data_IF_864618231262
#
_entry.id   IF_864618231262
#
_cell.length_a   1.000
_cell.length_b   1.000
_cell.length_c   1.000
_cell.angle_alpha   90.00
_cell.angle_beta   90.00
_cell.angle_gamma   90.00
#
_symmetry.space_group_name_H-M   'P 1'
#
loop_
_entity.id
_entity.type
_entity.pdbx_description
1 polymer ?
#
# COMPACT_ATOMS: atom_id res chain seq x y z
N UNK A 1 7.48 27.68 -43.60
CA UNK A 1 7.08 26.66 -44.29
C UNK A 1 8.39 25.50 -44.07
N UNK A 2 8.26 25.55 -43.15
CA UNK A 2 9.94 24.75 -42.25
C UNK A 2 8.49 23.69 -41.57
N UNK A 3 8.85 22.45 -41.52
CA UNK A 3 8.37 21.76 -41.05
C UNK A 3 9.51 20.63 -40.08
N UNK A 4 9.19 20.73 -38.81
CA UNK A 4 9.52 20.60 -37.66
C UNK A 4 9.50 18.95 -37.44
N UNK A 5 10.76 18.10 -37.72
CA UNK A 5 10.89 16.22 -38.03
C UNK A 5 10.21 15.86 -36.45
N UNK A 6 9.06 15.55 -36.05
CA UNK A 6 9.06 14.66 -34.89
C UNK A 6 9.85 13.14 -34.88
N UNK A 7 11.35 13.74 -33.65
CA UNK A 7 11.98 12.62 -33.11
C UNK A 7 10.72 11.31 -32.63
N UNK A 8 10.98 9.93 -33.50
CA UNK A 8 10.25 8.87 -32.90
C UNK A 8 10.88 8.62 -31.90
N UNK A 9 10.38 8.34 -30.70
CA UNK A 9 10.65 7.16 -29.71
C UNK A 9 11.39 6.14 -29.96
N UNK A 10 12.57 5.23 -29.81
CA UNK A 10 13.16 3.87 -29.88
C UNK A 10 13.09 3.42 -28.77
N UNK A 11 12.50 2.07 -28.82
CA UNK A 11 12.42 1.06 -27.42
C UNK A 11 14.22 0.91 -27.56
N UNK A 12 14.01 0.25 -26.59
CA UNK A 12 15.34 -0.49 -26.01
C UNK A 12 16.11 -1.65 -26.55
N UNK A 13 17.51 -1.89 -27.14
CA UNK A 13 18.07 -2.73 -27.89
C UNK A 13 18.18 -3.75 -27.24
N UNK A 14 17.69 -5.02 -27.47
CA UNK A 14 18.05 -6.38 -26.81
C UNK A 14 19.67 -6.66 -27.09
N UNK A 15 19.82 -7.48 -25.69
CA UNK A 15 20.77 -8.05 -26.06
C UNK A 15 21.31 -8.95 -26.27
N UNK A 16 22.12 -9.16 -27.22
CA UNK A 16 22.68 -10.46 -27.95
C UNK A 16 23.50 -11.39 -27.19
N UNK A 17 23.18 -12.21 -26.59
CA UNK A 17 24.19 -13.50 -26.18
C UNK A 17 24.60 -14.25 -27.77
N UNK A 18 25.48 -13.93 -27.92
CA UNK A 18 26.58 -15.16 -28.73
C UNK A 18 27.49 -15.62 -27.95
N UNK A 19 27.84 -17.35 -27.60
CA UNK A 19 29.11 -17.82 -27.93
C UNK A 19 28.46 -19.84 -27.91
N UNK A 20 29.26 -20.01 -28.86
CA UNK A 20 29.09 -21.20 -29.42
C UNK A 20 30.05 -22.22 -27.78
N UNK A 21 29.09 -23.49 -27.71
CA UNK A 21 29.36 -24.88 -27.25
C UNK A 21 29.80 -25.76 -27.40
N UNK A 22 31.08 -26.80 -27.94
CA UNK A 22 31.23 -27.72 -28.24
C UNK A 22 30.68 -28.85 -27.22
N UNK A 23 30.29 -30.10 -28.07
CA UNK A 23 29.29 -31.34 -27.47
C UNK A 23 30.26 -31.91 -26.63
N UNK A 24 29.97 -33.09 -25.47
CA UNK A 24 29.94 -33.94 -25.23
C UNK A 24 29.09 -34.86 -23.91
N UNK A 25 28.47 -35.91 -23.77
CA UNK A 25 27.01 -36.28 -22.71
C UNK A 25 27.93 -36.92 -21.57
N UNK A 26 27.24 -36.70 -20.09
CA UNK A 26 26.96 -37.34 -19.31
C UNK A 26 25.42 -37.64 -18.51
N UNK A 27 25.45 -38.04 -18.74
CA UNK A 27 23.40 -38.29 -18.04
C UNK A 27 23.96 -37.64 -16.65
N UNK A 28 22.39 -37.19 -16.08
CA UNK A 28 22.40 -36.73 -14.82
C UNK A 28 20.63 -36.44 -14.83
N UNK A 29 19.80 -37.47 -14.72
CA UNK A 29 18.43 -36.89 -14.39
C UNK A 29 17.99 -35.56 -13.43
N UNK A 30 17.62 -34.00 -13.97
CA UNK A 30 16.74 -33.18 -13.42
C UNK A 30 15.30 -33.44 -13.45
N UNK A 31 14.77 -32.78 -12.41
CA UNK A 31 13.25 -32.82 -13.03
C UNK A 31 13.39 -31.61 -13.78
N UNK A 32 12.21 -31.67 -14.61
CA UNK A 32 12.21 -30.98 -15.86
C UNK A 32 11.28 -29.54 -15.37
N UNK A 33 11.46 -28.29 -15.13
CA UNK A 33 10.40 -27.34 -14.96
C UNK A 33 10.87 -26.82 -16.34
N UNK A 34 10.48 -27.18 -17.35
CA UNK A 34 10.50 -26.15 -18.64
C UNK A 34 10.26 -24.91 -18.55
N UNK A 35 11.52 -23.90 -18.27
CA UNK A 35 10.96 -22.41 -18.66
C UNK A 35 10.92 -22.05 -19.96
N UNK A 36 10.50 -21.71 -20.24
CA UNK A 36 9.46 -21.28 -21.45
C UNK A 36 11.13 -20.47 -21.99
N UNK A 37 12.40 -20.88 -22.63
CA UNK A 37 13.03 -20.63 -23.42
C UNK A 37 12.13 -19.54 -24.86
N UNK A 38 11.69 -18.48 -24.23
CA UNK A 38 11.55 -17.91 -25.09
C UNK A 38 11.51 -16.25 -24.79
N UNK A 39 11.64 -15.24 -25.33
CA UNK A 39 11.48 -13.81 -25.57
C UNK A 39 10.71 -13.33 -23.86
N UNK A 40 9.33 -13.86 -24.03
CA UNK A 40 8.41 -13.31 -23.13
C UNK A 40 8.87 -13.94 -21.86
N UNK A 41 10.15 -14.56 -21.33
CA UNK A 41 10.42 -15.10 -19.86
C UNK A 41 11.64 -14.14 -19.35
N UNK A 42 12.27 -13.59 -20.17
CA UNK A 42 12.92 -12.48 -20.22
C UNK A 42 12.25 -11.28 -18.97
N UNK A 43 10.73 -10.82 -19.68
CA UNK A 43 9.91 -10.25 -19.74
C UNK A 43 9.35 -10.31 -18.34
N UNK A 44 9.22 -11.50 -17.20
CA UNK A 44 9.26 -12.59 -16.38
C UNK A 44 9.14 -11.20 -15.26
N UNK A 45 10.04 -10.62 -14.96
CA UNK A 45 10.71 -9.69 -13.80
C UNK A 45 9.65 -8.38 -14.12
N UNK A 46 9.26 -7.92 -15.31
CA UNK A 46 8.94 -6.56 -15.59
C UNK A 46 7.25 -7.07 -15.37
N UNK A 47 6.81 -7.79 -15.75
CA UNK A 47 5.31 -7.99 -15.21
C UNK A 47 4.86 -8.80 -14.02
N UNK A 48 5.81 -8.86 -13.04
CA UNK A 48 5.83 -9.13 -12.01
C UNK A 48 6.01 -8.03 -10.93
N UNK A 49 6.70 -6.64 -11.76
CA UNK A 49 6.91 -5.49 -10.61
C UNK A 49 5.44 -4.43 -11.60
N UNK A 50 5.01 -4.69 -12.82
CA UNK A 50 3.94 -4.14 -12.81
C UNK A 50 2.61 -4.39 -12.07
N UNK A 51 2.45 -5.98 -11.91
CA UNK A 51 1.51 -6.66 -11.31
C UNK A 51 1.73 -6.17 -9.79
N UNK A 52 2.68 -6.11 -8.92
CA UNK A 52 3.22 -5.72 -7.56
C UNK A 52 2.62 -4.11 -7.55
N UNK A 53 3.00 -3.10 -8.62
CA UNK A 53 3.05 -2.03 -8.59
C UNK A 53 1.11 -1.41 -8.73
N UNK A 54 0.94 -2.01 -9.50
CA UNK A 54 -1.33 -2.32 -9.81
C UNK A 54 -1.74 -2.72 -8.53
N UNK A 55 -1.17 -3.98 -7.76
CA UNK A 55 -1.48 -3.65 -6.27
C UNK A 55 -1.65 -2.86 -5.51
N UNK A 56 -0.42 -2.11 -5.38
CA UNK A 56 -0.50 -1.09 -4.68
C UNK A 56 -1.00 0.00 -4.79
N UNK A 57 -1.10 0.02 -5.81
CA UNK A 57 -1.88 1.25 -6.23
C UNK A 57 -3.12 1.10 -6.42
N UNK A 58 -3.97 -0.35 -6.09
CA UNK A 58 -5.32 -0.59 -5.87
C UNK A 58 -5.16 -0.54 -4.32
N UNK A 59 -4.39 -1.19 -3.44
CA UNK A 59 -4.40 -0.61 -1.91
C UNK A 59 -4.91 0.70 -1.40
N UNK A 60 -3.84 1.63 -2.39
CA UNK A 60 -3.80 2.69 -1.87
C UNK A 60 -5.65 3.42 -2.48
N UNK A 61 -6.23 2.79 -3.00
CA UNK A 61 -7.30 3.16 -3.93
C UNK A 61 -8.46 2.77 -2.72
N UNK A 62 -8.15 1.93 -1.60
CA UNK A 62 -9.36 0.90 -0.93
C UNK A 62 -9.31 1.89 0.27
N UNK A 63 -8.23 2.43 0.57
CA UNK A 63 -8.03 3.85 1.98
C UNK A 63 -8.23 3.14 3.39
N UNK A 64 -7.77 2.00 3.65
CA UNK A 64 -8.54 1.13 5.02
C UNK A 64 -7.71 2.27 5.75
N UNK A 65 -8.90 1.93 7.14
CA UNK A 65 -8.24 3.16 7.81
C UNK A 65 -7.66 2.12 9.21
N UNK A 66 -6.74 3.09 9.84
CA UNK A 66 -5.82 2.56 10.00
C UNK A 66 -4.67 1.30 10.52
N UNK A 67 -4.70 1.59 8.59
CA UNK A 67 -3.61 0.69 8.00
C UNK A 67 -2.76 1.61 6.93
N UNK A 68 -1.01 1.51 7.71
CA UNK A 68 -0.04 2.03 6.45
C UNK A 68 0.50 0.71 6.22
N UNK A 69 1.00 0.66 4.95
CA UNK A 69 1.68 -0.06 4.12
C UNK A 69 2.62 0.95 3.29
N UNK A 70 4.32 0.50 2.83
CA UNK A 70 4.93 0.68 1.76
C UNK A 70 5.59 -0.59 1.37
N UNK A 71 6.10 -0.53 0.21
CA UNK A 71 6.77 -1.46 -0.17
C UNK A 71 8.10 -1.53 0.03
N UNK A 72 9.16 -1.94 0.13
CA UNK A 72 10.14 -2.63 0.19
C UNK A 72 11.49 -1.75 -0.54
N UNK A 73 12.49 -0.95 -0.07
CA UNK A 73 13.09 -0.14 -1.29
C UNK A 73 14.26 -1.04 -1.88
N UNK A 74 14.56 -2.09 -1.43
CA UNK A 74 15.23 -3.44 -1.57
C UNK A 74 14.91 -4.04 -2.70
N UNK A 75 13.47 -4.63 -2.19
CA UNK A 75 12.69 -5.44 -3.07
C UNK A 75 11.27 -5.45 -2.93
N UNK A 76 10.41 -5.43 -4.21
CA UNK A 76 8.74 -5.43 -4.69
C UNK A 76 8.27 -5.81 -3.84
N UNK A 77 8.90 -7.27 -4.01
CA UNK A 77 8.05 -8.60 -2.85
C UNK A 77 8.23 -8.40 -1.27
N UNK A 78 8.59 -7.51 -0.65
CA UNK A 78 8.30 -7.12 0.66
C UNK A 78 8.19 -6.08 0.96
N UNK A 79 6.89 -5.93 1.81
CA UNK A 79 6.09 -4.60 2.33
C UNK A 79 6.28 -4.40 3.36
N UNK A 80 6.24 -3.48 4.10
CA UNK A 80 6.44 -3.17 5.39
C UNK A 80 5.06 -2.25 5.71
N UNK A 81 4.25 -3.13 6.64
CA UNK A 81 2.83 -2.16 7.18
C UNK A 81 3.11 -1.63 8.43
N UNK A 82 2.73 -1.10 8.76
CA UNK A 82 2.05 -1.34 10.45
C UNK A 82 0.36 -0.43 10.71
N UNK A 83 -0.25 -1.36 11.58
CA UNK A 83 -1.87 -1.75 12.01
C UNK A 83 -1.87 -0.70 13.14
N UNK A 84 -3.30 0.08 13.25
CA UNK A 84 -3.36 1.13 14.38
C UNK A 84 -4.60 0.45 14.49
N UNK A 85 -4.83 -0.12 15.60
CA UNK A 85 -6.10 -0.30 16.27
C UNK A 85 -6.89 0.42 17.35
N UNK A 86 -7.73 0.77 16.89
CA UNK A 86 -8.43 1.98 17.99
C UNK A 86 -9.65 1.81 18.40
N UNK A 87 -10.30 0.24 18.96
CA UNK A 87 -11.30 -0.10 19.54
C UNK A 87 -11.38 -2.14 19.57
N UNK A 88 -11.98 -2.21 20.70
CA UNK A 88 -12.02 -3.82 20.49
C UNK A 88 -10.76 -4.15 22.28
N UNK A 89 -10.31 -5.15 22.31
CA UNK A 89 -9.93 -5.75 23.49
C UNK A 89 -8.60 -5.13 22.94
N UNK A 90 -7.68 -4.99 21.51
CA UNK A 90 -6.54 -4.82 21.04
C UNK A 90 -6.31 -3.30 21.13
N UNK A 91 -7.12 -2.39 21.65
CA UNK A 91 -7.18 -1.03 21.34
C UNK A 91 -5.64 -0.27 21.73
N UNK A 92 -5.54 0.86 21.11
CA UNK A 92 -4.77 1.31 21.40
C UNK A 92 -2.91 0.60 20.66
N UNK A 93 -3.23 -0.58 20.28
CA UNK A 93 -2.47 -1.47 19.32
C UNK A 93 -1.39 -0.50 18.18
N UNK A 94 -0.25 -0.72 18.42
CA UNK A 94 0.45 -0.36 16.79
C UNK A 94 1.39 -1.35 16.81
N UNK A 95 0.84 -2.30 15.62
CA UNK A 95 1.58 -3.59 15.12
C UNK A 95 2.34 -3.35 14.19
N UNK A 96 3.46 -3.06 13.80
CA UNK A 96 4.28 -3.81 12.77
C UNK A 96 4.30 -4.76 12.27
N UNK A 97 4.34 -4.72 11.03
CA UNK A 97 4.07 -6.35 10.37
C UNK A 97 5.15 -6.33 9.02
N UNK A 98 5.79 -7.68 8.28
CA UNK A 98 6.19 -7.72 7.30
C UNK A 98 5.14 -8.12 6.22
N UNK A 99 4.68 -8.44 5.15
CA UNK A 99 4.34 -8.62 3.90
C UNK A 99 5.13 -9.54 3.07
N UNK A 100 5.10 -10.45 2.79
CA UNK A 100 6.18 -11.39 2.06
C UNK A 100 5.63 -11.55 0.79
N UNK A 101 5.46 -11.40 -0.41
CA UNK A 101 4.69 -11.79 -1.68
C UNK A 101 5.76 -12.87 -2.68
N UNK A 102 5.19 -13.62 -2.58
CA UNK A 102 5.53 -14.93 -3.48
C UNK A 102 6.49 -14.60 -5.13
N UNK A 103 7.58 -14.74 -5.38
CA UNK A 103 8.43 -14.65 -6.84
C UNK A 103 7.18 -15.05 -7.64
N UNK A 104 6.36 -15.94 -7.63
CA UNK A 104 5.84 -16.28 -8.60
C UNK A 104 4.00 -15.15 -8.61
N UNK A 105 4.57 -14.37 -8.33
CA UNK A 105 2.94 -13.90 -7.92
C UNK A 105 2.27 -12.93 -9.43
N UNK A 106 1.27 -13.15 -9.59
CA UNK A 106 0.21 -13.81 -9.15
C UNK A 106 -0.59 -15.12 -9.11
N UNK A 107 -0.02 -16.23 -9.53
CA UNK A 107 -0.27 -17.63 -9.69
C UNK A 107 0.50 -18.09 -8.56
N UNK A 108 1.00 -17.59 -7.99
CA UNK A 108 1.52 -18.48 -6.85
C UNK A 108 0.64 -19.03 -5.92
N UNK A 109 1.19 -18.97 -3.82
CA UNK A 109 0.42 -19.14 -3.22
C UNK A 109 -0.04 -17.47 -2.07
N UNK A 110 -0.68 -17.42 -1.57
CA UNK A 110 -1.37 -16.49 -0.92
C UNK A 110 0.02 -15.69 -0.31
N UNK A 111 0.49 -14.17 -0.37
CA UNK A 111 1.28 -13.37 0.84
C UNK A 111 1.21 -13.69 2.23
N UNK A 112 2.46 -14.00 2.43
CA UNK A 112 2.35 -14.25 4.21
C UNK A 112 2.67 -12.82 4.58
N UNK A 113 1.82 -12.72 6.04
CA UNK A 113 1.71 -11.57 6.76
C UNK A 113 2.11 -12.55 7.84
N UNK A 114 3.66 -11.41 9.01
CA UNK A 114 4.27 -11.71 9.85
C UNK A 114 4.34 -10.45 10.79
N UNK A 115 3.51 -10.30 12.02
CA UNK A 115 3.70 -9.32 12.82
C UNK A 115 5.07 -9.78 13.67
N UNK A 116 5.77 -8.56 13.72
CA UNK A 116 7.06 -8.12 14.37
C UNK A 116 7.09 -7.09 15.75
N UNK A 117 6.99 -7.13 16.83
CA UNK A 117 7.23 -9.00 17.23
C UNK A 117 6.17 -9.38 17.33
N UNK A 118 6.01 -10.88 17.69
CA UNK A 118 5.26 -12.02 17.98
C UNK A 118 4.25 -10.99 18.87
N UNK A 119 2.43 -11.27 18.26
CA UNK A 119 1.69 -10.81 19.11
C UNK A 119 0.88 -12.37 19.62
N UNK A 120 0.18 -11.84 20.73
CA UNK A 120 -0.81 -12.29 21.73
C UNK A 120 -2.43 -12.66 21.00
N UNK A 121 -2.01 -13.29 20.47
CA UNK A 121 -4.08 -13.58 19.16
C UNK A 121 -4.21 -15.01 19.32
N UNK A 122 -5.44 -15.38 19.25
CA UNK A 122 -5.45 -16.78 18.31
C UNK A 122 -5.01 -17.42 17.07
N UNK A 123 -5.23 -16.49 16.11
CA UNK A 123 -4.98 -16.56 14.51
C UNK A 123 -3.57 -16.20 14.30
N UNK A 124 -2.59 -15.76 15.03
CA UNK A 124 -1.23 -15.71 15.29
C UNK A 124 -0.39 -16.78 15.99
N UNK A 125 0.24 -16.99 15.07
CA UNK A 125 1.34 -17.69 15.52
C UNK A 125 2.39 -17.42 16.43
N UNK A 126 2.34 -17.86 18.38
CA UNK A 126 3.12 -17.25 18.92
C UNK A 126 4.55 -17.36 18.52
N UNK A 127 5.76 -18.38 17.70
CA UNK A 127 6.84 -18.09 17.80
C UNK A 127 7.14 -17.19 16.33
N UNK A 128 6.49 -17.93 15.56
CA UNK A 128 7.14 -17.06 14.31
C UNK A 128 6.08 -15.47 13.82
N UNK A 129 5.18 -15.32 14.43
CA UNK A 129 4.02 -14.14 14.38
C UNK A 129 3.51 -14.20 13.38
N UNK A 130 3.52 -15.34 12.27
CA UNK A 130 2.09 -15.10 11.06
C UNK A 130 1.02 -15.60 11.40
N UNK A 131 0.31 -14.54 11.00
CA UNK A 131 -0.94 -14.73 10.80
C UNK A 131 -1.33 -15.83 10.20
N UNK A 132 -2.30 -16.40 10.74
CA UNK A 132 -3.49 -17.70 9.70
C UNK A 132 -4.39 -16.73 8.18
N UNK A 133 -3.33 -16.43 7.66
CA UNK A 133 -3.87 -15.82 6.17
C UNK A 133 -4.43 -17.63 5.35
N UNK A 134 -3.98 -18.44 5.67
CA UNK A 134 -4.74 -19.72 4.88
C UNK A 134 -5.81 -20.27 4.92
N UNK A 135 -6.84 -19.95 6.45
CA UNK A 135 -7.61 -20.14 6.41
C UNK A 135 -8.54 -19.32 5.60
N UNK A 136 -8.40 -18.42 5.33
CA UNK A 136 -9.31 -17.33 4.39
C UNK A 136 -8.94 -17.78 3.08
N UNK A 137 -7.75 -17.62 3.09
CA UNK A 137 -7.01 -17.57 1.47
C UNK A 137 -6.74 -19.62 0.73
N UNK A 138 -7.02 -19.93 1.22
CA UNK A 138 -6.34 -21.50 1.25
C UNK A 138 -5.58 -21.86 -0.39
N UNK A 139 -6.86 -21.52 -1.49
CA UNK A 139 -6.47 -21.14 -2.97
C UNK A 139 -6.26 -19.64 -2.97
N UNK A 140 -4.99 -19.07 -3.67
CA UNK A 140 -4.33 -18.06 -4.30
C UNK A 140 -5.17 -17.81 -5.93
N UNK A 141 -6.28 -16.80 -6.24
CA UNK A 141 -7.20 -16.66 -7.26
C UNK A 141 -6.18 -15.38 -8.05
N UNK A 142 -5.65 -15.05 -8.77
CA UNK A 142 -5.05 -13.69 -9.57
C UNK A 142 -6.32 -12.90 -10.14
N UNK A 143 -7.40 -13.59 -10.42
CA UNK A 143 -8.65 -12.85 -10.66
C UNK A 143 -9.56 -11.97 -9.88
N UNK A 144 -9.75 -13.05 -8.70
CA UNK A 144 -10.25 -12.23 -7.34
C UNK A 144 -9.50 -11.95 -6.54
N UNK A 145 -8.55 -12.17 -5.62
CA UNK A 145 -7.79 -12.04 -4.52
C UNK A 145 -6.86 -11.01 -4.88
N UNK A 146 -6.81 -9.94 -3.59
CA UNK A 146 -6.01 -9.27 -4.24
C UNK A 146 -5.06 -9.21 -2.40
N UNK A 147 -3.96 -7.92 -2.85
CA UNK A 147 -3.06 -7.76 -1.14
C UNK A 147 -4.21 -7.22 -0.48
N UNK A 148 -4.50 -6.42 -0.92
CA UNK A 148 -5.52 -5.50 -0.40
C UNK A 148 -6.51 -6.37 0.98
N UNK A 149 -7.08 -7.06 0.15
CA UNK A 149 -8.05 -8.21 1.14
C UNK A 149 -7.33 -9.20 1.89
N UNK A 150 -5.74 -9.28 1.99
CA UNK A 150 -5.08 -10.16 3.19
C UNK A 150 -4.73 -9.00 4.05
N UNK A 151 -4.79 -7.50 3.65
CA UNK A 151 -4.33 -6.69 4.62
C UNK A 151 -5.75 -6.18 4.87
N UNK A 152 -6.63 -6.05 4.74
CA UNK A 152 -8.36 -5.84 5.30
C UNK A 152 -8.78 -7.30 6.05
N UNK A 153 -8.35 -8.36 5.90
CA UNK A 153 -8.18 -10.14 6.98
C UNK A 153 -7.22 -9.47 7.90
N UNK A 154 -6.14 -9.15 7.89
CA UNK A 154 -5.14 -9.13 8.98
C UNK A 154 -5.70 -7.93 10.06
N UNK A 155 -6.78 -6.94 9.73
CA UNK A 155 -6.80 -6.32 10.13
C UNK A 155 -8.08 -6.35 11.01
N UNK A 156 -9.22 -7.13 10.37
CA UNK A 156 -10.68 -7.38 10.55
C UNK A 156 -10.03 -8.75 12.06
N UNK A 157 -9.47 -9.75 11.77
CA UNK A 157 -8.76 -10.55 12.99
C UNK A 157 -9.02 -9.82 14.65
N UNK A 158 -8.78 -8.74 14.39
CA UNK A 158 -8.43 -7.91 15.83
C UNK A 158 -9.81 -7.35 16.44
N UNK A 159 -10.79 -7.32 15.10
CA UNK A 159 -12.52 -6.35 15.71
C UNK A 159 -13.25 -7.78 15.68
N UNK A 160 -12.94 -9.08 15.20
CA UNK A 160 -13.95 -10.28 15.34
C UNK A 160 -13.17 -11.22 15.38
N UNK A 161 -12.79 -11.49 16.69
CA UNK A 161 -11.66 -12.88 17.37
C UNK A 161 -12.54 -14.10 16.99
N UNK A 162 -11.81 -15.06 16.36
CA UNK A 162 -12.06 -15.92 15.50
C UNK A 162 -11.22 -17.54 16.53
N UNK A 163 -11.79 -18.20 17.46
CA UNK A 163 -10.96 -19.16 17.90
C UNK A 163 -11.27 -20.53 17.70
N UNK A 164 -11.68 -21.13 16.54
CA UNK A 164 -11.81 -22.11 15.54
C UNK A 164 -10.70 -22.18 15.07
N UNK A 165 -9.96 -23.32 15.09
CA UNK A 165 -8.70 -24.09 14.60
C UNK A 165 -7.08 -23.09 14.79
N UNK A 166 -7.23 -22.60 16.00
CA UNK A 166 -6.03 -21.33 16.53
C UNK A 166 -5.20 -21.83 16.11
N UNK A 167 -4.01 -20.75 15.46
CA UNK A 167 -2.57 -21.17 16.12
C UNK A 167 -1.78 -20.80 16.91
N UNK A 168 -2.54 -19.96 17.85
CA UNK A 168 -2.25 -19.70 19.45
C UNK A 168 -3.72 -20.64 20.67
N UNK A 169 -3.40 -21.84 20.20
CA UNK A 169 -4.29 -22.32 21.76
C UNK A 169 -4.12 -21.65 22.87
N UNK A 170 -3.11 -21.21 23.45
CA UNK A 170 -3.51 -20.65 25.00
C UNK A 170 -4.31 -19.57 24.95
N UNK A 171 -4.08 -18.70 23.41
CA UNK A 171 -5.09 -17.29 23.32
C UNK A 171 -6.26 -17.71 23.07
N UNK A 172 -6.58 -18.88 22.33
CA UNK A 172 -8.20 -18.82 22.35
C UNK A 172 -8.74 -20.28 23.30
N UNK A 173 -8.19 -20.77 24.25
CA UNK A 173 -8.47 -21.29 25.83
C UNK A 173 -8.88 -20.02 26.04
N UNK A 174 -8.22 -18.68 26.78
CA UNK A 174 -8.33 -17.96 27.43
C UNK A 174 -9.45 -16.68 27.19
N UNK A 175 -9.80 -17.15 25.58
CA UNK A 175 -10.60 -16.35 25.39
C UNK A 175 -12.19 -16.42 25.63
N UNK A 176 -12.33 -17.65 25.39
CA UNK A 176 -13.23 -18.46 25.83
C UNK A 176 -13.74 -19.46 26.93
N UNK A 177 -12.11 -19.33 28.21
CA UNK A 177 -12.47 -19.82 29.16
C UNK A 177 -12.30 -18.48 30.29
N UNK A 178 -11.74 -17.80 30.02
CA UNK A 178 -11.04 -16.45 31.12
C UNK A 178 -10.94 -15.33 30.22
N UNK A 179 -11.73 -14.46 29.72
CA UNK A 179 -11.82 -13.70 28.90
C UNK A 179 -10.73 -12.40 29.79
N UNK A 180 -10.94 -12.26 31.24
CA UNK A 180 -10.55 -11.06 32.11
C UNK A 180 -8.87 -11.81 31.87
N UNK A 181 -8.27 -13.22 32.10
CA UNK A 181 -7.11 -13.13 31.76
C UNK A 181 -6.60 -13.06 30.47
N UNK A 182 -7.36 -12.99 29.46
CA UNK A 182 -7.21 -13.46 28.13
C UNK A 182 -6.99 -11.64 27.31
N UNK A 183 -8.00 -10.41 28.31
CA UNK A 183 -7.45 -8.69 28.09
C UNK A 183 -6.51 -8.92 29.01
N UNK A 184 -6.00 -9.24 30.08
CA UNK A 184 -4.78 -8.87 30.44
C UNK A 184 -3.63 -10.08 29.81
N UNK A 185 -3.51 -10.21 29.45
CA UNK A 185 -2.24 -10.77 28.48
C UNK A 185 -2.50 -9.64 27.10
N UNK A 186 -3.11 -9.65 26.70
CA UNK A 186 -3.43 -8.19 25.53
C UNK A 186 -2.54 -7.08 25.98
N UNK A 187 -3.23 -6.40 27.09
CA UNK A 187 -2.73 -5.65 27.42
C UNK A 187 -1.60 -5.73 27.62
N UNK A 188 -0.84 -6.39 28.07
CA UNK A 188 0.29 -6.57 28.61
C UNK A 188 1.49 -6.38 27.25
N UNK A 189 1.07 -7.44 26.43
CA UNK A 189 1.68 -7.40 24.62
C UNK A 189 1.55 -6.09 24.52
N UNK A 190 0.66 -5.33 24.40
CA UNK A 190 0.43 -4.08 23.53
C UNK A 190 1.38 -2.88 24.26
N UNK A 191 1.21 -3.18 25.87
CA UNK A 191 2.44 -1.90 26.37
C UNK A 191 3.96 -2.58 26.28
N UNK A 192 3.96 -3.68 26.18
CA UNK A 192 5.80 -3.95 25.84
C UNK A 192 6.01 -3.73 24.26
N UNK A 193 4.56 -3.89 23.26
CA UNK A 193 4.88 -3.40 21.86
C UNK A 193 5.17 -1.71 21.72
N UNK A 194 4.14 -1.50 22.87
CA UNK A 194 4.59 0.75 22.69
C UNK A 194 5.81 1.09 23.14
N UNK A 195 6.29 -0.10 24.77
CA UNK A 195 7.89 0.51 25.14
C UNK A 195 9.00 0.37 24.14
N UNK A 196 9.06 -0.62 22.99
CA UNK A 196 10.05 -0.96 21.98
C UNK A 196 9.56 -0.24 20.31
N UNK A 197 8.47 0.55 20.67
CA UNK A 197 8.25 1.39 19.25
C UNK A 197 9.23 1.83 18.45
N UNK A 198 9.94 2.79 19.27
CA UNK A 198 11.38 3.66 18.62
C UNK A 198 12.19 3.01 18.97
N UNK A 199 12.20 1.76 18.77
CA UNK A 199 13.37 0.41 18.78
C UNK A 199 13.92 0.23 17.41
N UNK A 200 14.97 0.83 17.06
CA UNK A 200 15.46 1.06 15.13
C UNK A 200 15.19 -0.42 14.77
N UNK A 201 14.96 -0.31 13.25
CA UNK A 201 14.49 -1.51 12.48
C UNK A 201 15.65 -2.42 12.58
N UNK A 202 15.31 -3.88 12.58
CA UNK A 202 16.28 -4.90 12.33
C UNK A 202 17.00 -5.17 10.76
N UNK A 203 16.16 -4.34 10.21
CA UNK A 203 17.21 -3.99 8.45
C UNK A 203 17.81 -2.67 8.27
N UNK A 204 18.49 -2.90 7.12
CA UNK A 204 19.18 -1.47 6.53
C UNK A 204 18.27 -1.04 5.35
N UNK A 205 16.69 -1.41 5.33
CA UNK A 205 16.06 -1.29 4.65
C UNK A 205 15.79 0.63 4.46
N UNK A 206 15.54 1.62 3.66
CA UNK A 206 15.18 2.93 3.79
C UNK A 206 13.88 3.04 3.83
N UNK A 207 12.71 2.07 3.21
CA UNK A 207 11.61 2.07 3.55
C UNK A 207 11.09 1.35 4.88
N UNK A 208 12.07 0.93 5.63
CA UNK A 208 11.74 0.16 7.23
C UNK A 208 10.60 1.43 8.01
N UNK A 209 9.65 0.84 8.27
CA UNK A 209 8.98 1.88 9.34
C UNK A 209 9.52 1.94 10.72
N UNK A 210 9.95 3.13 11.13
CA UNK A 210 10.52 3.92 12.17
C UNK A 210 9.20 4.38 12.56
N UNK A 211 9.29 4.64 13.94
CA UNK A 211 8.54 6.06 14.72
C UNK A 211 9.76 6.75 15.81
N UNK A 212 9.23 8.06 15.81
CA UNK A 212 10.47 8.85 16.58
C UNK A 212 9.46 9.14 17.65
N UNK A 213 10.01 9.64 18.48
CA UNK A 213 9.28 10.45 20.24
C UNK A 213 8.61 11.54 19.33
N UNK A 214 7.37 12.06 19.89
CA UNK A 214 7.18 13.78 19.58
C UNK A 214 8.39 14.89 19.72
N UNK A 215 8.48 15.63 18.50
CA UNK A 215 9.16 16.80 18.85
C UNK A 215 7.97 17.79 18.04
N UNK A 216 8.14 18.95 18.98
CA UNK A 216 7.03 20.02 18.54
C UNK A 216 7.97 21.09 17.51
N UNK A 217 9.04 21.33 17.66
CA UNK A 217 9.65 21.51 16.54
C UNK A 217 9.50 21.18 15.23
N UNK A 218 9.84 19.52 15.09
CA UNK A 218 10.10 19.01 13.83
C UNK A 218 8.66 18.56 13.21
N UNK A 219 7.59 18.47 14.46
CA UNK A 219 6.00 17.58 13.54
C UNK A 219 5.26 18.77 13.71
N UNK A 220 5.48 19.56 14.51
CA UNK A 220 4.29 20.88 14.65
C UNK A 220 3.32 21.35 13.81
N UNK A 221 4.56 21.34 12.58
CA UNK A 221 4.01 22.16 11.13
C UNK A 221 3.10 21.09 10.44
N UNK A 222 3.48 20.04 10.88
CA UNK A 222 3.00 18.60 9.80
C UNK A 222 1.71 18.26 10.84
N UNK A 223 1.38 18.53 11.66
CA UNK A 223 0.59 18.13 12.47
C UNK A 223 -0.92 19.22 12.60
N UNK A 224 -0.23 20.69 12.40
CA UNK A 224 -1.10 22.06 12.01
C UNK A 224 -2.21 21.75 10.49
N UNK A 225 -1.04 21.36 9.49
CA UNK A 225 -1.67 20.90 8.35
C UNK A 225 -2.44 19.81 8.55
N UNK A 226 -2.30 18.79 9.11
CA UNK A 226 -3.21 17.48 8.77
C UNK A 226 -4.60 17.56 9.44
N UNK A 227 -5.07 18.39 10.44
CA UNK A 227 -5.89 19.18 11.33
C UNK A 227 -6.54 19.96 10.25
N UNK A 228 -5.85 20.91 9.98
CA UNK A 228 -6.47 22.36 9.38
C UNK A 228 -6.67 21.52 7.73
N UNK A 229 -6.25 21.20 7.11
CA UNK A 229 -6.62 20.22 6.17
C UNK A 229 -7.90 19.25 6.14
N UNK A 230 -8.25 18.46 6.50
CA UNK A 230 -9.11 18.04 7.28
C UNK A 230 -10.49 18.72 7.69
N UNK A 231 -10.57 19.85 8.08
CA UNK A 231 -11.39 20.80 9.03
C UNK A 231 -11.95 21.55 7.06
N UNK A 232 -10.99 21.70 6.45
CA UNK A 232 -11.57 22.56 5.24
C UNK A 232 -12.34 21.07 4.08
N UNK A 233 -11.61 20.16 4.00
CA UNK A 233 -12.86 19.02 3.62
C UNK A 233 -14.22 18.69 4.10
N UNK A 234 -13.92 18.64 5.51
CA UNK A 234 -15.26 18.58 6.34
C UNK A 234 -16.27 20.03 5.68
N UNK A 235 -15.96 20.89 5.92
CA UNK A 235 -16.27 22.44 5.69
C UNK A 235 -17.08 22.38 4.28
N UNK A 236 -15.85 21.81 3.35
CA UNK A 236 -16.02 21.38 1.76
C UNK A 236 -17.07 20.32 1.56
N UNK A 237 -17.63 19.09 2.16
CA UNK A 237 -18.45 18.40 2.06
C UNK A 237 -19.64 18.62 2.20
N UNK A 238 -19.99 20.13 3.30
CA UNK A 238 -21.14 20.39 3.69
C UNK A 238 -21.32 21.54 2.46
N UNK A 239 -20.86 21.83 1.83
CA UNK A 239 -21.24 23.21 0.33
C UNK A 239 -21.32 21.87 -0.47
N UNK A 240 -22.33 21.24 -0.48
CA UNK A 240 -23.05 20.85 -1.80
C UNK A 240 -22.23 20.15 -3.31
N UNK A 241 -22.36 18.63 -3.37
CA UNK A 241 -21.81 18.14 -4.62
C UNK A 241 -22.59 18.88 -6.45
N UNK A 242 -23.35 20.27 -6.22
CA UNK A 242 -24.04 20.62 -7.07
C UNK A 242 -22.93 22.23 -7.58
N UNK A 243 -22.18 22.35 -7.05
CA UNK A 243 -21.45 23.24 -7.75
C UNK A 243 -19.95 23.35 -8.47
N UNK A 244 -19.69 21.97 -8.08
CA UNK A 244 -18.64 21.29 -8.98
C UNK A 244 -18.75 21.25 -10.89
N UNK A 245 -19.09 22.91 -11.19
CA UNK A 245 -19.40 22.67 -12.23
C UNK A 245 -18.02 22.80 -13.31
N UNK A 246 -17.97 21.16 -13.48
CA UNK A 246 -17.24 20.38 -14.59
C UNK A 246 -17.70 20.36 -15.80
N UNK A 247 -18.80 20.68 -16.24
CA UNK A 247 -19.89 20.00 -17.67
C UNK A 247 -18.27 20.44 -18.73
N UNK A 248 -17.78 19.55 -19.20
CA UNK A 248 -16.99 19.69 -20.41
C UNK A 248 -18.01 20.16 -21.59
N UNK A 249 -19.21 20.60 -21.54
CA UNK A 249 -19.95 20.51 -22.82
C UNK A 249 -20.83 21.50 -22.34
N UNK A 250 -21.33 22.71 -22.99
CA UNK A 250 -22.20 24.24 -22.59
C UNK A 250 -23.89 23.15 -23.12
N UNK A 251 -24.73 23.17 -22.05
CA UNK A 251 -26.12 22.97 -22.06
C UNK A 251 -26.96 23.05 -23.49
N UNK A 252 -27.00 22.37 -24.43
CA UNK A 252 -27.87 22.85 -25.76
C UNK A 252 -26.72 22.35 -26.89
N UNK A 253 -25.39 22.06 -26.79
CA UNK A 253 -24.19 22.44 -27.73
C UNK A 253 -23.40 21.04 -27.54
N UNK A 254 -23.09 20.67 -28.89
CA UNK A 254 -22.15 19.22 -29.48
C UNK A 254 -20.42 19.19 -29.00
N UNK A 255 -20.09 20.55 -28.82
CA UNK A 255 -19.06 20.91 -28.89
C UNK A 255 -17.94 20.95 -27.92
N UNK A 256 -16.87 20.12 -28.04
CA UNK A 256 -16.26 19.86 -26.77
C UNK A 256 -14.99 21.21 -26.69
N UNK A 257 -14.73 21.50 -25.38
CA UNK A 257 -13.68 22.04 -24.92
C UNK A 257 -13.76 23.75 -25.85
N UNK A 258 -13.87 24.48 -24.97
CA UNK A 258 -13.05 25.83 -24.96
C UNK A 258 -12.93 26.51 -23.59
N UNK A 259 -11.55 26.53 -23.03
CA UNK A 259 -11.42 27.38 -21.46
C UNK A 259 -11.61 28.64 -22.29
N UNK A 260 -12.68 29.46 -21.72
CA UNK A 260 -12.13 31.19 -21.92
C UNK A 260 -11.25 31.68 -20.66
N UNK A 261 -9.63 31.95 -21.46
CA UNK A 261 -8.87 33.11 -20.97
C UNK A 261 -9.74 34.35 -19.78
N UNK A 262 -9.32 34.42 -19.01
CA UNK A 262 -10.04 35.63 -18.33
C UNK A 262 -8.84 36.64 -18.06
N UNK A 263 -8.25 37.17 -19.08
CA UNK A 263 -7.32 38.14 -18.77
C UNK A 263 -7.96 39.67 -19.80
N UNK A 264 -8.91 40.59 -19.73
CA UNK A 264 -8.34 41.78 -20.05
C UNK A 264 -9.46 42.54 -20.19
N UNK A 265 -9.61 44.08 -19.47
CA UNK A 265 -9.81 45.16 -19.60
C UNK A 265 -11.45 45.49 -19.71
N UNK A 266 -12.29 46.65 -18.48
CA UNK A 266 -13.06 47.01 -18.96
C UNK A 266 -12.60 48.63 -18.02
N UNK A 267 -12.26 49.46 -19.16
CA UNK A 267 -13.25 50.81 -19.52
C UNK A 267 -13.74 51.54 -18.17
N UNK A 268 -13.00 52.74 -18.80
CA UNK A 268 -13.12 54.20 -18.41
C UNK A 268 -13.21 54.38 -17.24
N UNK A 269 -12.12 55.63 -16.93
CA UNK A 269 -12.04 57.12 -16.25
C UNK A 269 -11.88 57.73 -16.95
N UNK A 270 -13.16 58.83 -17.51
CA UNK A 270 -12.45 60.16 -18.35
C UNK A 270 -13.26 61.06 -17.20
N UNK A 271 -12.19 62.19 -16.97
CA UNK A 271 -12.58 63.60 -16.85
C UNK A 271 -11.77 64.13 -15.85
N UNK A 272 -10.90 64.80 -15.56
CA UNK A 272 -10.77 66.59 -15.11
C UNK A 272 -9.69 67.08 -15.54
N UNK A 273 -10.22 68.24 -16.44
CA UNK A 273 -8.06 69.10 -17.48
C UNK A 273 -8.11 69.81 -15.96
N UNK A 274 -6.68 69.75 -16.49
CA UNK A 274 -6.28 71.22 -16.66
C UNK A 274 -4.73 71.08 -16.55
N UNK A 275 -3.89 72.04 -17.55
CA UNK A 275 -2.72 73.04 -17.92
C UNK A 275 -1.85 72.44 -19.11
N UNK A 276 -2.02 72.93 -19.30
CA UNK A 276 -0.90 74.04 -20.08
C UNK A 276 -0.32 73.86 -22.03
N UNK A 277 -0.50 75.21 -22.27
CA UNK A 277 -0.18 75.29 -23.79
C UNK A 277 -0.61 74.60 -24.97
#
# INVERSE_FOLDING_TARGET
>A
MEDEKIAKKKLPTLPQNGTEIVASPLKAVRPTVTSPEGPLAAYGPFFLEYALMSEYNLLRKQRLPGLYVVPSAKSPLHWFGVLFIRQGIYQEGVFKFDLNIPENFPDGECPALTFRPPLFHPMVDPISGELDVKRTFSKWRRSTNHIWQVLLFARRVFYKIDSTEPLNSEAANLYEKDLEMFKSKVRDCVQSLKDHIYEPPSTEDEHAITFTPWQEDLHGRTKYNILNQRQSLEVSELRNAQTSGLSWINPGTLQTFSKTDHHARSTDDKAMKLINR
#
